data_IF_864424256337
#
_entry.id   IF_864424256337
#
_cell.length_a   1.000
_cell.length_b   1.000
_cell.length_c   1.000
_cell.angle_alpha   90.00
_cell.angle_beta   90.00
_cell.angle_gamma   90.00
#
_symmetry.space_group_name_H-M   'P 1'
#
loop_
_entity.id
_entity.type
_entity.pdbx_description
1 polymer ?
#
# COMPACT_ATOMS: atom_id res chain seq x y z
N UNK A 1 -12.46 -42.03 -33.03
CA UNK A 1 -11.15 -40.76 -32.72
C UNK A 1 -11.54 -39.71 -31.45
N UNK A 2 -12.64 -38.62 -32.19
CA UNK A 2 -13.10 -37.46 -31.36
C UNK A 2 -13.74 -37.58 -29.98
N UNK A 3 -14.25 -38.73 -29.55
CA UNK A 3 -14.87 -38.61 -28.15
C UNK A 3 -13.76 -39.01 -27.20
N UNK A 4 -12.87 -39.87 -27.09
CA UNK A 4 -11.82 -39.92 -26.50
C UNK A 4 -11.09 -38.85 -26.56
N UNK A 5 -10.77 -37.57 -26.99
CA UNK A 5 -9.87 -36.99 -27.00
C UNK A 5 -11.05 -35.59 -26.18
N UNK A 6 -11.89 -35.75 -25.85
CA UNK A 6 -12.67 -34.66 -25.10
C UNK A 6 -12.80 -35.29 -23.59
N UNK A 7 -12.99 -36.48 -23.76
CA UNK A 7 -12.53 -37.15 -22.16
C UNK A 7 -11.55 -37.33 -21.79
N UNK A 8 -10.39 -36.93 -22.40
CA UNK A 8 -9.46 -36.57 -21.84
C UNK A 8 -8.42 -35.26 -21.26
N UNK A 9 -9.37 -34.70 -21.93
CA UNK A 9 -9.13 -33.28 -21.86
C UNK A 9 -10.37 -32.72 -20.60
N UNK A 10 -11.64 -33.16 -20.57
CA UNK A 10 -12.31 -32.75 -18.95
C UNK A 10 -12.02 -33.34 -17.94
N UNK A 11 -10.81 -34.73 -17.79
CA UNK A 11 -10.44 -36.01 -17.02
C UNK A 11 -8.90 -34.60 -16.47
N UNK A 12 -8.25 -34.18 -17.78
CA UNK A 12 -7.03 -33.62 -17.09
C UNK A 12 -7.66 -32.20 -16.65
N UNK A 13 -8.13 -31.27 -17.66
CA UNK A 13 -8.79 -30.53 -16.56
C UNK A 13 -9.70 -30.49 -14.93
N UNK A 14 -10.05 -31.65 -14.77
CA UNK A 14 -10.71 -32.04 -13.83
C UNK A 14 -9.10 -32.15 -12.40
N UNK A 15 -8.44 -33.04 -12.51
CA UNK A 15 -6.86 -33.02 -12.35
C UNK A 15 -6.39 -31.48 -11.55
N UNK A 16 -6.16 -30.91 -12.82
CA UNK A 16 -5.27 -29.64 -12.35
C UNK A 16 -5.98 -28.95 -11.26
N UNK A 17 -7.48 -28.91 -11.34
CA UNK A 17 -8.26 -28.09 -10.58
C UNK A 17 -8.22 -28.93 -8.97
N UNK A 18 -8.41 -30.01 -8.86
CA UNK A 18 -7.88 -30.54 -7.85
C UNK A 18 -6.61 -30.30 -7.09
N UNK A 19 -5.50 -30.61 -8.14
CA UNK A 19 -4.10 -29.97 -7.01
C UNK A 19 -4.41 -28.02 -6.97
N UNK A 20 -4.61 -27.48 -7.84
CA UNK A 20 -4.64 -26.00 -7.17
C UNK A 20 -5.45 -25.70 -6.35
N UNK A 21 -6.74 -26.83 -5.95
CA UNK A 21 -7.15 -26.69 -4.65
C UNK A 21 -6.33 -27.29 -3.63
N UNK A 22 -6.18 -28.07 -3.83
CA UNK A 22 -5.08 -28.92 -2.70
C UNK A 22 -3.64 -28.09 -2.19
N UNK A 23 -2.85 -27.42 -3.23
CA UNK A 23 -1.67 -27.17 -2.95
C UNK A 23 -2.05 -25.28 -2.38
N UNK A 24 -2.50 -25.42 -1.13
CA UNK A 24 -2.18 -23.99 -0.41
C UNK A 24 -0.92 -23.34 -0.91
N UNK A 25 -0.32 -22.17 -1.14
CA UNK A 25 0.85 -21.99 -0.71
C UNK A 25 1.16 -21.86 0.40
N UNK A 26 2.02 -22.18 1.38
CA UNK A 26 2.01 -22.25 2.92
C UNK A 26 2.62 -21.03 3.07
N UNK A 27 1.65 -20.20 4.07
CA UNK A 27 1.72 -19.35 4.25
C UNK A 27 2.99 -19.12 5.14
N UNK A 28 3.89 -17.75 4.77
CA UNK A 28 4.72 -17.47 4.99
C UNK A 28 4.54 -17.01 6.76
N UNK A 29 4.75 -17.88 7.48
CA UNK A 29 4.73 -16.87 9.32
C UNK A 29 6.02 -16.06 9.40
N UNK A 30 5.95 -15.08 9.47
CA UNK A 30 6.48 -13.70 9.87
C UNK A 30 6.93 -14.83 11.40
N UNK A 31 8.35 -14.83 11.80
CA UNK A 31 8.22 -14.69 13.44
C UNK A 31 7.50 -13.64 13.64
N UNK A 32 6.96 -13.53 15.47
CA UNK A 32 6.89 -12.69 16.03
C UNK A 32 7.98 -11.93 16.55
N UNK A 33 9.33 -12.39 16.63
CA UNK A 33 9.98 -11.18 17.09
C UNK A 33 10.73 -10.41 16.06
N UNK A 34 9.85 -10.08 14.99
CA UNK A 34 10.10 -9.08 13.95
C UNK A 34 8.73 -7.98 14.47
N UNK A 35 8.09 -8.02 15.06
CA UNK A 35 7.42 -7.07 15.82
C UNK A 35 8.29 -6.16 16.57
N UNK A 36 8.61 -5.43 16.12
CA UNK A 36 9.74 -3.98 17.05
C UNK A 36 9.40 -3.19 16.90
N UNK A 37 8.47 -2.44 18.35
CA UNK A 37 7.45 -1.76 18.57
C UNK A 37 6.11 -1.18 17.95
N UNK A 38 5.50 -0.95 18.50
CA UNK A 38 4.25 -0.73 17.75
C UNK A 38 5.06 0.75 16.87
N UNK A 39 4.43 1.27 15.83
CA UNK A 39 4.90 2.12 14.76
C UNK A 39 4.23 3.45 15.60
N UNK A 40 5.31 4.38 15.80
CA UNK A 40 4.57 5.72 16.74
C UNK A 40 3.50 6.21 15.38
N UNK A 41 2.33 6.07 15.54
CA UNK A 41 1.74 6.72 14.59
C UNK A 41 1.76 8.30 14.30
N UNK A 42 2.23 9.10 15.36
CA UNK A 42 2.59 10.52 15.24
C UNK A 42 4.34 10.69 14.80
N UNK A 43 4.36 11.25 13.91
CA UNK A 43 5.44 11.98 13.94
C UNK A 43 6.47 11.98 14.65
N UNK A 44 7.76 11.91 15.00
CA UNK A 44 8.27 12.73 16.69
C UNK A 44 7.73 14.65 16.55
N UNK A 45 7.26 15.13 16.98
CA UNK A 45 6.50 16.73 16.88
C UNK A 45 8.54 17.58 17.40
N UNK A 46 9.81 16.65 17.67
CA UNK A 46 10.60 17.41 17.71
C UNK A 46 11.26 17.45 15.96
N UNK A 47 10.74 16.55 14.78
CA UNK A 47 11.24 16.93 13.56
C UNK A 47 10.43 17.59 12.94
N UNK A 48 10.55 18.78 13.29
CA UNK A 48 10.29 19.67 12.34
C UNK A 48 10.90 20.89 11.31
N UNK A 49 12.24 19.29 10.92
CA UNK A 49 12.88 20.23 9.74
C UNK A 49 11.87 20.63 8.06
N UNK A 50 12.05 21.47 7.62
CA UNK A 50 11.46 21.09 6.25
C UNK A 50 12.44 20.30 5.38
N UNK A 51 12.39 19.51 4.90
CA UNK A 51 12.23 18.95 4.11
C UNK A 51 12.28 19.83 2.72
N UNK A 52 13.67 20.75 2.51
CA UNK A 52 13.46 21.81 1.18
C UNK A 52 13.34 21.25 0.22
N UNK A 53 12.31 20.99 -0.62
CA UNK A 53 12.82 20.33 -2.22
C UNK A 53 13.88 20.66 -3.13
N UNK A 54 14.68 21.22 -2.91
CA UNK A 54 15.47 21.91 -3.63
C UNK A 54 16.95 22.02 -2.34
N UNK A 55 16.72 21.83 -1.09
CA UNK A 55 17.80 21.78 -0.39
C UNK A 55 18.50 20.33 -0.75
N UNK A 56 20.02 20.63 -1.01
CA UNK A 56 20.84 18.85 -1.12
C UNK A 56 20.65 18.48 0.15
N UNK A 57 20.25 19.10 1.54
CA UNK A 57 20.24 18.00 2.82
C UNK A 57 18.62 17.66 2.69
N UNK A 58 18.67 16.50 2.51
CA UNK A 58 17.17 15.54 2.54
C UNK A 58 17.52 14.65 0.77
N UNK A 59 18.41 15.07 0.15
CA UNK A 59 18.80 14.05 -1.09
C UNK A 59 20.01 13.48 0.20
N UNK A 60 19.50 12.23 0.77
CA UNK A 60 20.37 11.40 0.88
C UNK A 60 21.24 11.57 -0.21
N UNK A 61 22.93 11.60 0.39
CA UNK A 61 24.28 12.13 -0.24
C UNK A 61 23.81 10.91 -1.20
N UNK A 62 24.58 10.73 -2.89
CA UNK A 62 24.02 9.69 -3.78
C UNK A 62 24.36 8.74 -3.63
N UNK A 63 25.40 7.97 -2.42
CA UNK A 63 25.69 6.70 -1.92
C UNK A 63 24.23 6.26 -1.14
N UNK A 64 23.56 6.61 -0.45
CA UNK A 64 22.44 5.88 0.35
C UNK A 64 21.54 5.95 -0.86
N UNK A 65 21.38 6.53 -2.05
CA UNK A 65 20.34 6.24 -2.56
C UNK A 65 20.52 5.30 -3.83
N UNK A 66 21.73 4.98 -3.87
CA UNK A 66 22.38 3.52 -4.91
C UNK A 66 22.18 2.79 -3.84
N UNK A 67 21.76 2.39 -2.41
CA UNK A 67 21.60 1.06 -2.10
C UNK A 67 19.98 1.13 -1.87
N UNK A 68 19.05 2.14 -1.72
CA UNK A 68 17.95 1.86 -1.91
C UNK A 68 17.28 2.15 -3.17
N UNK A 69 17.46 1.67 -4.33
CA UNK A 69 16.49 1.70 -5.31
C UNK A 69 14.85 1.62 -4.88
N UNK A 70 14.70 2.60 -4.61
CA UNK A 70 13.06 3.00 -4.39
C UNK A 70 12.53 2.43 -5.67
N UNK A 71 11.73 1.34 -5.81
CA UNK A 71 10.99 1.26 -6.94
C UNK A 71 9.93 2.47 -7.27
N UNK A 72 10.58 2.99 -8.21
CA UNK A 72 9.21 3.75 -8.54
C UNK A 72 8.57 3.21 -8.68
N UNK A 73 7.06 3.50 -7.74
CA UNK A 73 5.76 2.89 -7.75
C UNK A 73 5.06 3.54 -8.74
N UNK A 74 4.52 2.73 -10.19
CA UNK A 74 4.16 3.28 -11.09
C UNK A 74 2.94 2.83 -11.21
N UNK A 75 1.62 3.04 -11.74
CA UNK A 75 0.72 2.64 -12.22
C UNK A 75 -0.25 2.47 -10.98
N UNK A 76 -0.57 3.29 -10.15
CA UNK A 76 -1.47 3.33 -9.01
C UNK A 76 -2.55 3.72 -9.85
N UNK A 77 -3.77 3.22 -9.33
CA UNK A 77 -5.15 3.60 -9.64
C UNK A 77 -5.89 4.40 -8.90
N UNK A 78 -6.58 5.75 -9.17
CA UNK A 78 -6.67 5.99 -7.64
C UNK A 78 -7.89 5.23 -7.11
N UNK A 79 -7.94 5.59 -5.41
CA UNK A 79 -8.54 4.73 -4.89
C UNK A 79 -10.33 4.58 -4.55
N UNK A 80 -10.84 5.51 -4.94
CA UNK A 80 -12.47 5.88 -4.83
C UNK A 80 -12.45 6.03 -6.63
N UNK A 81 -13.65 4.88 -6.68
CA UNK A 81 -14.36 4.67 -8.12
C UNK A 81 -14.74 6.41 -8.56
N UNK A 82 -14.66 6.73 -9.57
CA UNK A 82 -15.16 8.18 -10.17
C UNK A 82 -14.29 9.19 -9.64
N UNK A 83 -13.77 9.35 -8.35
CA UNK A 83 -12.68 10.16 -8.12
C UNK A 83 -11.46 11.15 -9.27
N UNK A 84 -11.26 12.01 -9.08
CA UNK A 84 -10.09 12.49 -9.45
C UNK A 84 -9.06 12.44 -8.74
N UNK A 85 -7.68 12.99 -9.48
CA UNK A 85 -6.66 13.16 -8.69
C UNK A 85 -7.20 15.01 -8.05
N UNK A 86 -7.13 15.21 -6.63
CA UNK A 86 -7.64 16.12 -6.57
C UNK A 86 -6.06 17.83 -6.95
N UNK A 87 -6.60 18.74 -6.98
CA UNK A 87 -6.24 20.25 -7.57
C UNK A 87 -6.05 20.53 -6.23
N UNK A 88 -6.48 20.83 -5.25
CA UNK A 88 -6.57 21.94 -4.19
C UNK A 88 -4.85 21.46 -3.62
N UNK A 89 -3.87 22.52 -3.18
CA UNK A 89 -2.48 22.01 -2.85
C UNK A 89 -2.42 21.55 -1.59
N UNK A 90 -3.60 22.08 -0.40
CA UNK A 90 -3.53 21.11 0.55
C UNK A 90 -3.68 20.04 1.37
N UNK A 91 -4.73 19.16 -0.33
CA UNK A 91 -4.53 18.18 -0.46
C UNK A 91 -3.53 17.15 -0.95
N UNK A 92 -2.51 17.78 -1.64
CA UNK A 92 -1.40 16.97 -2.12
C UNK A 92 -0.12 16.94 -1.46
N UNK A 93 1.05 16.40 -2.15
CA UNK A 93 2.20 15.86 -1.24
C UNK A 93 3.04 16.93 -1.16
N UNK A 94 3.49 17.54 0.55
CA UNK A 94 4.18 18.91 0.57
C UNK A 94 3.40 19.99 0.95
N UNK A 95 2.00 19.60 1.24
CA UNK A 95 0.90 20.43 1.92
C UNK A 95 1.79 20.95 3.05
N UNK A 96 1.77 22.03 3.90
CA UNK A 96 2.10 22.39 5.64
C UNK A 96 1.30 22.02 6.21
N UNK A 97 1.74 20.38 7.55
CA UNK A 97 0.88 20.16 8.35
C UNK A 97 1.60 20.85 9.94
N UNK A 98 1.77 21.46 10.29
CA UNK A 98 2.18 22.16 11.53
C UNK A 98 1.66 21.35 12.66
N UNK A 99 0.20 21.34 12.99
CA UNK A 99 -0.14 20.09 13.56
C UNK A 99 0.26 18.88 13.99
N UNK A 100 1.35 18.24 12.97
CA UNK A 100 1.68 16.75 13.01
C UNK A 100 3.37 17.71 12.30
N UNK A 101 4.13 18.50 12.62
CA UNK A 101 5.15 18.79 12.99
C UNK A 101 6.00 18.74 11.32
N UNK A 102 5.31 18.80 10.38
CA UNK A 102 5.45 18.44 9.23
C UNK A 102 5.07 18.87 7.76
N UNK A 103 5.31 18.14 6.78
CA UNK A 103 4.50 18.15 5.73
C UNK A 103 3.73 16.58 5.20
N UNK A 104 2.67 17.13 4.81
CA UNK A 104 1.41 15.82 4.02
C UNK A 104 2.43 15.32 3.10
N UNK A 105 2.57 13.81 3.11
CA UNK A 105 3.21 12.39 2.25
C UNK A 105 2.50 12.40 1.04
N UNK A 106 1.43 12.51 1.73
CA UNK A 106 -0.01 11.47 0.39
C UNK A 106 -0.74 12.64 -0.17
N UNK A 107 -1.55 11.78 -1.26
CA UNK A 107 -3.00 12.48 -1.37
C UNK A 107 -3.81 12.35 -1.03
N UNK A 108 -4.78 13.34 -0.51
CA UNK A 108 -6.50 13.37 0.19
C UNK A 108 -7.23 13.19 -0.44
N UNK A 109 -7.88 12.11 -0.40
CA UNK A 109 -9.31 12.07 -1.52
C UNK A 109 -10.62 12.42 -0.45
N UNK A 110 -11.00 13.72 -0.60
CA UNK A 110 -12.12 13.92 0.03
C UNK A 110 -13.20 13.14 -0.80
N UNK A 111 -13.89 12.87 0.77
CA UNK A 111 -15.33 11.32 0.30
C UNK A 111 -15.58 11.65 1.76
N UNK A 112 -17.21 11.10 1.58
CA UNK A 112 -18.70 10.72 2.24
C UNK A 112 -17.99 9.56 3.55
N UNK A 113 -18.17 9.73 4.55
CA UNK A 113 -18.21 8.49 5.58
C UNK A 113 -18.61 6.90 4.55
N UNK A 114 -18.33 6.27 5.02
CA UNK A 114 -18.52 4.68 4.08
C UNK A 114 -18.33 5.04 2.80
N UNK A 115 -18.02 5.76 2.09
CA UNK A 115 -16.82 5.90 0.49
C UNK A 115 -16.33 4.36 0.85
N UNK A 116 -16.63 3.40 -0.33
CA UNK A 116 -15.58 2.48 -0.44
C UNK A 116 -14.65 2.67 -0.78
N UNK A 117 -13.05 2.41 -0.22
CA UNK A 117 -11.65 2.44 -1.00
C UNK A 117 -10.86 0.96 -1.48
N UNK A 118 -10.53 1.01 -2.73
CA UNK A 118 -10.62 -0.09 -3.60
C UNK A 118 -8.44 0.02 -3.10
N UNK A 119 -8.55 -1.31 -3.45
CA UNK A 119 -6.44 -1.41 -3.70
C UNK A 119 -6.17 -0.79 -5.39
N UNK A 120 -5.03 0.16 -5.20
CA UNK A 120 -4.75 1.07 -5.57
C UNK A 120 -3.70 0.31 -7.07
N UNK A 121 -3.10 -1.35 -6.81
CA UNK A 121 -2.58 -1.93 -7.53
C UNK A 121 -3.08 -3.56 -6.90
N UNK A 122 -2.28 -4.73 -8.31
CA UNK A 122 -2.22 -5.75 -7.18
C UNK A 122 -1.31 -6.02 -6.50
N UNK A 123 -1.34 -6.56 -4.97
CA UNK A 123 -0.45 -7.12 -4.00
C UNK A 123 -0.81 -7.47 -3.40
N UNK A 124 -0.23 -7.99 -2.00
CA UNK A 124 -0.70 -8.74 -0.83
C UNK A 124 -1.06 -7.58 0.18
N UNK A 125 -2.46 -7.67 0.75
CA UNK A 125 -2.23 -7.14 2.23
C UNK A 125 -1.42 -7.33 3.30
N UNK A 126 -0.28 -6.87 4.06
CA UNK A 126 0.09 -7.10 4.82
C UNK A 126 -0.21 -6.73 6.75
N UNK A 127 -1.14 -6.03 6.34
CA UNK A 127 -1.73 -4.83 7.63
C UNK A 127 -3.00 -4.43 7.25
N UNK A 128 -3.99 -4.81 8.72
CA UNK A 128 -5.33 -4.26 9.15
C UNK A 128 -5.06 -3.83 10.22
N UNK A 129 -5.51 -2.37 10.51
CA UNK A 129 -6.17 -2.60 11.74
C UNK A 129 -7.80 -2.43 11.73
N UNK A 130 -8.19 -3.34 12.74
CA UNK A 130 -9.78 -3.54 12.39
C UNK A 130 -10.00 -2.68 13.67
N UNK A 131 -9.49 -2.14 14.89
CA UNK A 131 -9.68 -2.02 16.48
C UNK A 131 -9.82 -0.53 15.99
N UNK A 132 -9.48 0.36 15.35
CA UNK A 132 -9.77 1.72 15.23
C UNK A 132 -10.94 1.99 15.87
N UNK A 133 -10.90 3.09 17.20
CA UNK A 133 -12.55 3.74 17.88
C UNK A 133 -11.97 5.30 17.23
N UNK A 134 -12.84 6.07 16.23
CA UNK A 134 -13.09 7.23 16.09
C UNK A 134 -13.01 7.88 17.87
N UNK A 135 -12.85 9.25 17.57
CA UNK A 135 -12.63 10.24 19.03
C UNK A 135 -14.03 10.31 19.38
N UNK A 136 -15.72 10.27 18.99
CA UNK A 136 -16.36 10.32 18.68
C UNK A 136 -17.31 8.96 19.93
N UNK A 137 -16.74 7.88 19.82
CA UNK A 137 -17.37 6.74 20.33
C UNK A 137 -16.81 6.65 21.78
#
# INVERSE_FOLDING_TARGET
MRLGLAATGAITFLLISIAAVTLRPASRTIPAALATAAPLWTADPAVTSRVDPNAERGRLADDDRSVRTRPAVRGLMVPIEGAEVPTDPSLLPNAPRDFRAGWHEGIDFPARAGTAVRAVASGTVIRVDRDFVDWDQ
#
